data_IF_992731220127
#
_entry.id   IF_992731220127
#
_cell.length_a   1.000
_cell.length_b   1.000
_cell.length_c   1.000
_cell.angle_alpha   90.00
_cell.angle_beta   90.00
_cell.angle_gamma   90.00
#
_symmetry.space_group_name_H-M   'P 1'
#
loop_
_entity.id
_entity.type
_entity.pdbx_description
1 polymer ?
#
# COMPACT_ATOMS: atom_id res chain seq x y z
N UNK A 1 -13.91 -3.55 13.57
CA UNK A 1 -12.37 -3.02 13.57
C UNK A 1 -12.49 -2.21 12.45
N UNK A 2 -11.62 -1.52 12.15
CA UNK A 2 -11.53 -0.53 10.79
C UNK A 2 -10.01 -0.55 10.41
N UNK A 3 -9.50 -1.03 9.46
CA UNK A 3 -7.72 -0.79 9.20
C UNK A 3 -7.95 0.64 8.36
N UNK A 4 -7.64 1.72 8.76
CA UNK A 4 -7.41 2.82 8.01
C UNK A 4 -6.24 2.92 7.45
N UNK A 5 -5.92 3.29 6.50
CA UNK A 5 -4.20 3.35 5.93
C UNK A 5 -4.16 4.89 5.24
N UNK A 6 -4.71 5.97 6.09
CA UNK A 6 -4.27 7.39 4.90
C UNK A 6 -3.01 7.50 5.01
N UNK A 7 -2.17 7.52 4.17
CA UNK A 7 -0.39 7.95 4.37
C UNK A 7 0.10 9.15 5.16
N UNK A 8 1.16 9.28 4.78
CA UNK A 8 1.86 10.57 4.99
C UNK A 8 1.62 11.72 3.94
N UNK A 9 1.57 12.70 3.99
CA UNK A 9 1.48 14.02 3.20
C UNK A 9 0.07 13.89 2.59
N UNK A 10 -0.95 13.03 3.10
CA UNK A 10 -2.41 13.18 2.33
C UNK A 10 -3.48 13.37 3.76
N UNK A 11 -2.75 13.78 4.64
CA UNK A 11 -4.09 14.06 5.84
C UNK A 11 -3.81 12.60 7.20
N UNK A 12 -2.67 11.44 6.64
CA UNK A 12 -2.52 10.85 8.34
C UNK A 12 -2.53 11.50 9.61
N UNK A 13 -3.38 11.01 10.41
CA UNK A 13 -3.43 11.75 12.27
C UNK A 13 -3.77 10.58 12.85
N UNK A 14 -3.16 10.17 13.71
CA UNK A 14 -3.04 9.04 14.12
C UNK A 14 -3.73 9.25 15.95
N UNK A 15 -3.09 10.46 16.27
CA UNK A 15 -3.81 11.34 17.49
C UNK A 15 -5.43 11.03 17.31
N UNK A 16 -6.03 12.11 15.98
CA UNK A 16 -7.50 11.98 15.63
C UNK A 16 -8.02 10.30 15.52
N UNK A 17 -6.96 9.28 14.97
CA UNK A 17 -7.75 8.42 14.91
C UNK A 17 -8.29 7.58 16.73
N UNK A 18 -7.18 7.93 17.22
CA UNK A 18 -6.99 7.59 18.86
C UNK A 18 -8.71 8.00 19.49
N UNK A 19 -9.10 9.34 19.28
CA UNK A 19 -10.00 10.46 19.82
C UNK A 19 -10.98 9.49 19.11
N UNK A 20 -11.16 9.08 18.32
CA UNK A 20 -12.44 8.83 17.58
C UNK A 20 -12.47 7.02 18.03
N UNK A 21 -11.57 6.12 18.41
CA UNK A 21 -11.70 4.64 18.43
C UNK A 21 -12.15 5.11 19.98
N UNK A 22 -11.76 5.65 20.88
CA UNK A 22 -11.96 5.87 22.27
C UNK A 22 -13.23 6.62 22.56
N UNK A 23 -14.46 7.34 21.85
CA UNK A 23 -15.32 8.10 21.96
C UNK A 23 -16.64 6.78 20.88
N UNK A 24 -15.86 6.21 20.17
CA UNK A 24 -16.92 5.20 19.70
C UNK A 24 -16.68 3.82 19.69
N UNK A 25 -15.77 3.31 20.25
CA UNK A 25 -15.59 1.93 20.88
C UNK A 25 -15.09 0.97 19.72
N UNK A 26 -14.99 1.78 18.78
CA UNK A 26 -14.68 1.36 17.08
C UNK A 26 -12.93 0.79 17.78
N UNK A 27 -12.35 -0.49 17.06
CA UNK A 27 -11.08 -0.66 17.08
C UNK A 27 -10.43 -0.01 15.73
N UNK A 28 -9.44 0.93 15.62
CA UNK A 28 -9.28 1.41 14.83
C UNK A 28 -7.34 0.70 14.31
N UNK A 29 -7.26 0.31 13.03
CA UNK A 29 -5.71 -0.57 13.44
C UNK A 29 -5.59 0.87 12.28
N UNK A 30 -4.42 2.06 12.68
CA UNK A 30 -3.74 2.79 11.87
C UNK A 30 -2.50 2.47 10.90
N UNK A 31 -2.66 2.48 9.67
CA UNK A 31 -1.61 2.73 9.04
C UNK A 31 -0.47 3.54 8.86
N UNK A 32 0.44 3.38 8.10
CA UNK A 32 2.01 4.53 7.97
C UNK A 32 2.54 3.96 6.33
N UNK A 33 2.52 4.72 5.75
CA UNK A 33 3.04 4.75 4.10
C UNK A 33 3.46 6.10 3.51
N UNK A 34 3.69 5.67 2.14
CA UNK A 34 3.48 7.20 1.30
C UNK A 34 2.75 6.92 0.22
N UNK A 35 1.79 7.99 0.05
CA UNK A 35 0.98 7.81 -1.49
C UNK A 35 1.36 8.21 -2.60
N UNK A 36 1.51 9.32 -3.44
CA UNK A 36 1.51 9.79 -4.12
C UNK A 36 3.15 10.61 -4.31
N UNK A 37 3.94 10.34 -5.57
CA UNK A 37 5.08 10.89 -4.68
C UNK A 37 5.69 12.65 -4.78
N UNK A 38 4.15 13.08 -5.49
CA UNK A 38 3.85 14.81 -4.86
C UNK A 38 3.89 15.08 -3.57
N UNK A 39 3.22 14.07 -3.25
CA UNK A 39 2.98 14.06 -1.59
C UNK A 39 3.92 13.43 -1.04
N UNK A 40 4.94 13.36 -0.96
CA UNK A 40 5.81 12.47 -0.18
C UNK A 40 6.85 13.53 0.68
N UNK A 41 7.28 13.07 2.20
CA UNK A 41 8.16 14.87 2.38
C UNK A 41 9.15 14.18 1.39
N UNK A 42 9.57 15.70 1.53
CA UNK A 42 11.28 16.19 0.86
C UNK A 42 12.30 15.42 0.88
N UNK A 43 12.31 14.73 2.32
CA UNK A 43 13.53 14.50 2.79
C UNK A 43 13.41 12.82 1.82
N UNK A 44 12.40 12.34 1.51
CA UNK A 44 12.42 10.62 0.79
C UNK A 44 12.72 10.85 -0.49
N UNK A 45 13.11 11.82 -1.47
CA UNK A 45 13.76 11.36 -2.20
C UNK A 45 15.27 11.47 -2.30
N UNK A 46 16.06 12.06 -1.34
CA UNK A 46 17.09 11.65 -1.03
C UNK A 46 17.33 10.81 -0.08
N UNK A 47 16.96 10.06 0.73
CA UNK A 47 16.94 9.08 1.70
C UNK A 47 17.54 7.70 1.05
N UNK A 48 18.43 6.95 1.73
CA UNK A 48 18.61 5.55 1.71
C UNK A 48 17.06 4.94 1.60
N UNK A 49 17.19 3.55 0.80
CA UNK A 49 16.11 2.42 1.42
C UNK A 49 15.77 2.16 2.80
N UNK A 50 17.07 1.89 3.45
CA UNK A 50 16.97 1.76 4.80
C UNK A 50 16.62 2.78 5.73
N UNK A 51 16.76 4.19 5.38
CA UNK A 51 16.31 5.04 6.06
C UNK A 51 14.64 5.34 5.99
N UNK A 52 14.20 5.12 5.01
CA UNK A 52 13.05 4.81 4.52
C UNK A 52 12.29 3.58 5.23
N UNK A 53 13.10 2.67 5.14
CA UNK A 53 12.57 1.60 6.22
C UNK A 53 12.34 1.45 7.56
N UNK A 54 13.64 2.15 8.28
CA UNK A 54 13.93 2.83 9.52
C UNK A 54 12.84 3.38 10.17
N UNK A 55 12.15 4.50 9.21
CA UNK A 55 11.17 5.60 9.02
C UNK A 55 9.82 4.46 9.46
N UNK A 56 9.60 3.62 8.68
CA UNK A 56 8.50 2.94 9.12
C UNK A 56 7.95 2.08 10.14
N UNK A 57 9.51 1.08 10.41
CA UNK A 57 9.51 0.35 11.62
C UNK A 57 9.75 1.48 12.74
N UNK A 58 10.09 2.39 12.96
CA UNK A 58 9.91 3.29 14.07
C UNK A 58 8.35 3.74 14.05
N UNK A 59 7.63 3.39 13.19
CA UNK A 59 6.56 4.17 13.61
C UNK A 59 5.04 2.79 13.76
N UNK A 60 5.63 1.45 13.65
CA UNK A 60 5.18 0.35 13.71
C UNK A 60 5.62 -0.45 15.02
N UNK A 61 7.11 0.43 15.67
CA UNK A 61 7.18 -0.29 17.15
C UNK A 61 7.23 1.03 18.16
N UNK A 62 7.09 2.27 17.98
CA UNK A 62 7.46 3.33 18.96
C UNK A 62 5.43 3.74 18.54
N UNK A 63 5.86 4.21 17.42
CA UNK A 63 4.23 4.83 17.58
C UNK A 63 4.43 5.93 16.82
N UNK A 64 3.49 7.49 17.00
CA UNK A 64 2.99 8.72 16.71
C UNK A 64 1.99 9.21 17.53
N UNK A 65 2.27 10.36 18.09
CA UNK A 65 1.22 10.13 19.15
C UNK A 65 0.57 9.34 20.76
N UNK A 66 1.33 8.64 20.51
CA UNK A 66 0.84 6.79 21.72
C UNK A 66 0.05 6.09 20.87
N UNK A 67 0.48 6.21 19.44
CA UNK A 67 -0.81 5.20 18.12
C UNK A 67 0.79 4.29 17.65
N UNK A 68 0.56 3.45 17.58
CA UNK A 68 1.53 2.30 16.87
C UNK A 68 0.96 2.21 15.64
N UNK A 69 1.60 1.94 14.45
CA UNK A 69 1.02 1.05 13.17
C UNK A 69 1.10 0.18 13.15
N UNK A 70 -0.05 -0.67 13.02
CA UNK A 70 -0.19 -1.91 12.68
C UNK A 70 -0.51 -2.73 11.40
N UNK A 71 -0.04 -1.39 10.70
CA UNK A 71 0.24 -2.42 9.24
C UNK A 71 0.74 -1.03 8.01
N UNK A 72 1.84 -1.22 7.43
CA UNK A 72 2.59 -0.58 6.53
C UNK A 72 1.54 -0.13 4.93
N UNK A 73 0.86 0.87 5.38
CA UNK A 73 0.27 1.11 3.76
C UNK A 73 -0.68 2.25 4.13
N UNK A 74 -1.44 2.68 3.27
CA UNK A 74 -1.53 2.42 1.60
C UNK A 74 -0.18 2.55 1.30
N UNK A 75 0.51 1.82 0.51
CA UNK A 75 1.98 2.24 -0.47
C UNK A 75 1.61 2.30 -1.80
N UNK A 76 1.63 3.37 -2.64
CA UNK A 76 1.02 3.79 -3.57
C UNK A 76 1.97 3.57 -5.01
N UNK A 77 1.64 3.08 -5.44
CA UNK A 77 2.20 3.11 -7.34
C UNK A 77 1.62 3.95 -7.63
N UNK A 78 2.09 4.60 -8.96
CA UNK A 78 1.53 5.22 -10.36
C UNK A 78 0.54 4.18 -11.35
N UNK A 79 -0.31 4.48 -11.88
CA UNK A 79 -0.81 3.71 -12.70
C UNK A 79 -0.69 3.66 -14.48
N UNK A 80 0.25 4.95 -14.63
CA UNK A 80 0.89 5.65 -15.94
C UNK A 80 1.94 4.92 -16.30
N UNK A 81 3.17 4.05 -15.18
CA UNK A 81 3.76 2.92 -15.87
C UNK A 81 3.41 2.17 -16.60
N UNK A 82 1.93 2.31 -17.35
CA UNK A 82 1.46 1.65 -18.49
C UNK A 82 2.01 1.66 -19.69
N UNK A 83 2.60 2.63 -20.13
CA UNK A 83 3.24 2.78 -21.29
C UNK A 83 4.50 1.68 -22.10
N UNK A 84 4.78 1.13 -21.13
CA UNK A 84 5.93 0.16 -21.38
C UNK A 84 5.35 -0.87 -22.05
N UNK A 85 5.96 -1.41 -23.23
CA UNK A 85 5.90 -2.26 -24.02
C UNK A 85 6.06 -4.23 -23.46
N UNK A 86 7.46 -3.41 -22.33
CA UNK A 86 7.26 -5.36 -21.69
C UNK A 86 6.37 -5.03 -20.30
N UNK A 87 5.41 -4.40 -19.91
CA UNK A 87 4.95 -4.61 -18.62
C UNK A 87 4.86 -3.17 -17.45
N UNK A 88 3.76 -3.02 -16.71
CA UNK A 88 3.93 -2.43 -15.87
C UNK A 88 5.13 -2.62 -14.80
N UNK A 89 5.81 -1.04 -14.67
CA UNK A 89 6.71 -1.07 -13.92
C UNK A 89 6.62 0.07 -12.94
N UNK A 90 6.82 0.10 -11.51
CA UNK A 90 7.18 0.75 -10.37
C UNK A 90 7.92 1.99 -11.01
N UNK A 91 8.06 3.65 -10.30
CA UNK A 91 8.56 4.64 -11.15
C UNK A 91 9.76 4.07 -9.61
N UNK A 92 11.17 4.72 -10.62
CA UNK A 92 12.06 4.61 -9.61
C UNK A 92 12.24 5.00 -7.96
N UNK A 93 11.38 5.98 -7.99
CA UNK A 93 10.97 6.36 -6.36
C UNK A 93 9.95 5.51 -5.28
N UNK A 94 8.92 5.19 -6.41
CA UNK A 94 8.17 4.12 -6.26
C UNK A 94 8.65 3.06 -5.55
N UNK A 95 9.76 2.52 -6.92
CA UNK A 95 10.29 1.20 -6.49
C UNK A 95 10.80 1.11 -5.47
N UNK A 96 11.83 2.11 -4.67
CA UNK A 96 12.93 2.61 -3.70
C UNK A 96 11.73 2.62 -2.12
N UNK A 97 10.24 2.90 -2.35
CA UNK A 97 9.24 3.10 -1.28
C UNK A 97 9.35 1.45 -0.38
N UNK A 98 8.43 0.83 -1.92
CA UNK A 98 8.39 -0.58 -1.85
C UNK A 98 8.96 -1.13 -1.42
N UNK A 99 10.57 -1.26 -1.77
CA UNK A 99 11.78 -2.37 -1.22
C UNK A 99 12.01 -1.51 -0.01
N UNK A 100 11.78 -0.39 1.02
CA UNK A 100 11.68 0.01 1.84
C UNK A 100 10.47 -0.53 2.91
N UNK A 101 9.34 -0.71 2.12
CA UNK A 101 7.98 -1.60 2.70
C UNK A 101 8.47 -2.88 3.20
N UNK A 102 8.89 -3.82 2.04
CA UNK A 102 9.47 -4.92 2.20
C UNK A 102 10.74 -5.05 3.44
N UNK A 103 11.43 -4.15 3.73
CA UNK A 103 12.36 -4.52 4.65
C UNK A 103 11.83 -4.14 6.15
N UNK A 104 10.68 -3.14 5.78
CA UNK A 104 10.36 -2.64 6.87
C UNK A 104 9.12 -3.97 7.98
N UNK A 105 8.44 -4.79 6.65
CA UNK A 105 7.45 -5.92 6.97
C UNK A 105 8.51 -7.15 7.49
N UNK A 106 9.86 -7.57 7.14
CA UNK A 106 10.54 -8.47 7.71
C UNK A 106 10.90 -8.02 9.08
N UNK A 107 11.02 -6.86 9.73
CA UNK A 107 11.69 -6.62 11.09
C UNK A 107 10.64 -6.83 11.94
N UNK A 108 9.47 -6.15 11.68
CA UNK A 108 8.40 -5.78 12.57
C UNK A 108 7.45 -7.26 12.39
N UNK A 109 7.16 -7.49 10.95
CA UNK A 109 6.08 -8.86 10.87
C UNK A 109 4.76 -8.06 10.32
N UNK A 110 4.78 -6.96 10.39
CA UNK A 110 3.09 -6.58 10.32
C UNK A 110 2.86 -6.64 8.74
N UNK A 111 1.51 -6.72 8.12
CA UNK A 111 0.80 -6.82 6.59
C UNK A 111 1.58 -5.10 5.74
N UNK A 112 1.09 -5.72 4.61
CA UNK A 112 1.71 -4.49 3.79
C UNK A 112 0.50 -4.23 3.17
N UNK A 113 -0.06 -3.22 2.82
CA UNK A 113 -1.60 -2.90 2.37
C UNK A 113 -0.82 -2.05 0.52
N UNK A 114 -1.25 -2.14 -0.27
CA UNK A 114 -0.82 -1.82 -1.69
C UNK A 114 -1.81 -0.66 -2.14
N UNK A 115 -1.87 0.47 -3.47
CA UNK A 115 -2.79 1.09 -3.90
C UNK A 115 -2.33 1.46 -5.50
N UNK A 116 -3.04 0.94 -6.03
CA UNK A 116 -2.66 1.46 -7.36
C UNK A 116 -4.35 1.64 -7.79
N UNK A 117 -4.40 2.98 -8.23
CA UNK A 117 -6.08 3.47 -8.46
C UNK A 117 -6.85 3.11 -9.98
N UNK A 118 -6.17 2.61 -11.00
CA UNK A 118 -6.62 2.80 -11.79
C UNK A 118 -5.79 1.58 -12.94
N UNK A 119 -5.11 1.23 -12.90
CA UNK A 119 -4.63 0.21 -13.26
C UNK A 119 -3.84 -1.28 -12.81
N UNK A 120 -3.06 -2.21 -13.63
CA UNK A 120 -2.94 -3.40 -13.26
C UNK A 120 -1.01 -3.20 -12.70
N UNK A 121 -1.05 -2.47 -12.09
CA UNK A 121 0.33 -2.46 -11.11
C UNK A 121 0.49 -3.56 -10.19
N UNK A 122 -0.31 -4.04 -9.68
CA UNK A 122 -0.39 -5.29 -8.50
C UNK A 122 0.54 -6.39 -8.59
N UNK A 123 0.69 -6.74 -9.99
CA UNK A 123 2.27 -7.40 -10.23
C UNK A 123 3.41 -6.98 -10.43
N UNK A 124 3.27 -5.89 -10.60
CA UNK A 124 4.71 -5.36 -10.48
C UNK A 124 5.26 -5.03 -8.94
N UNK A 125 3.94 -4.51 -8.22
CA UNK A 125 3.82 -4.08 -7.00
C UNK A 125 4.50 -5.38 -6.29
N UNK A 126 4.04 -6.65 -6.57
CA UNK A 126 4.38 -7.86 -5.79
C UNK A 126 5.64 -8.18 -6.47
N UNK A 127 5.97 -8.35 -7.72
CA UNK A 127 7.30 -8.20 -8.08
C UNK A 127 8.39 -7.88 -7.08
N UNK A 128 7.93 -6.59 -7.09
CA UNK A 128 9.52 -5.77 -6.40
C UNK A 128 9.51 -6.20 -4.93
N UNK A 129 8.37 -6.32 -4.17
CA UNK A 129 7.90 -6.50 -2.98
C UNK A 129 8.53 -8.06 -3.00
N UNK A 130 8.31 -9.17 -3.53
CA UNK A 130 9.40 -10.46 -3.36
C UNK A 130 10.45 -10.50 -3.38
N UNK A 131 10.68 -9.80 -4.56
CA UNK A 131 12.40 -9.38 -4.65
C UNK A 131 13.09 -8.95 -3.82
N UNK A 132 12.55 -8.10 -2.52
CA UNK A 132 13.35 -7.36 -1.33
C UNK A 132 13.01 -8.59 -0.31
N UNK A 133 12.43 -9.34 -0.38
CA UNK A 133 12.32 -10.41 0.33
C UNK A 133 10.73 -10.42 1.40
N UNK A 134 9.52 -9.60 1.26
CA UNK A 134 8.82 -9.70 1.51
C UNK A 134 8.02 -11.06 1.87
N UNK A 135 7.47 -11.33 3.08
CA UNK A 135 6.08 -12.58 2.89
C UNK A 135 5.06 -11.89 2.64
N UNK A 136 4.75 -12.48 1.15
CA UNK A 136 3.95 -12.69 0.53
C UNK A 136 2.51 -12.71 0.77
N UNK A 137 2.45 -13.50 2.02
CA UNK A 137 1.43 -13.82 2.62
C UNK A 137 0.94 -13.29 3.58
N UNK A 138 0.99 -12.20 3.87
CA UNK A 138 1.00 -10.74 4.82
C UNK A 138 0.90 -9.61 3.46
N UNK A 139 0.71 -9.66 2.35
CA UNK A 139 1.00 -8.34 1.60
C UNK A 139 -0.78 -8.69 0.69
N UNK A 140 -1.81 -7.59 0.50
CA UNK A 140 -2.74 -6.93 0.17
C UNK A 140 -2.77 -6.11 -1.41
N UNK A 141 -2.95 -6.19 -2.37
CA UNK A 141 -2.56 -6.09 -3.58
C UNK A 141 -4.21 -4.92 -3.76
N UNK A 142 -4.33 -3.50 -3.16
CA UNK A 142 -5.39 -3.31 -2.94
C UNK A 142 -6.11 -2.57 -4.52
N UNK A 143 -7.33 -2.09 -4.41
CA UNK A 143 -8.18 -1.33 -5.68
C UNK A 143 -7.65 -2.93 -6.45
N UNK A 144 -8.38 -4.02 -6.50
CA UNK A 144 -7.93 -5.38 -7.96
C UNK A 144 -9.49 -5.06 -8.54
N UNK A 145 -10.23 -4.18 -8.47
CA UNK A 145 -11.49 -4.13 -9.05
C UNK A 145 -11.72 -2.51 -9.88
N UNK A 146 -10.75 -1.76 -9.50
CA UNK A 146 -10.50 -0.36 -10.00
C UNK A 146 -9.93 -0.91 -11.98
N UNK A 147 -10.37 -1.36 -12.49
CA UNK A 147 -10.29 -1.46 -13.85
C UNK A 147 -11.09 -1.04 -14.96
N UNK A 148 -11.00 0.02 -15.68
CA UNK A 148 -12.31 0.97 -15.73
C UNK A 148 -12.40 0.64 -17.44
N UNK A 149 -11.29 -0.16 -18.29
CA UNK A 149 -11.44 -0.64 -19.89
C UNK A 149 -11.41 -1.90 -20.12
N UNK A 150 -11.75 -3.04 -19.47
CA UNK A 150 -11.15 -3.96 -20.12
C UNK A 150 -12.42 -4.90 -18.77
N UNK A 151 -12.77 -5.86 -19.73
CA UNK A 151 -14.00 -6.96 -19.32
C UNK A 151 -13.21 -7.53 -18.74
N UNK A 152 -12.72 -7.26 -16.99
CA UNK A 152 -11.81 -7.90 -16.19
C UNK A 152 -13.00 -8.81 -15.21
N UNK A 153 -14.32 -8.00 -14.90
CA UNK A 153 -14.84 -9.24 -14.10
C UNK A 153 -15.16 -10.85 -14.63
N UNK A 154 -14.69 -11.20 -15.42
CA UNK A 154 -14.65 -12.40 -16.49
C UNK A 154 -13.57 -12.91 -16.40
N UNK A 155 -12.27 -11.93 -16.65
CA UNK A 155 -11.14 -12.68 -16.44
C UNK A 155 -10.26 -12.69 -15.40
N UNK A 156 -9.88 -14.42 -15.17
CA UNK A 156 -9.14 -14.32 -13.76
C UNK A 156 -7.83 -14.33 -13.43
N UNK A 157 -7.43 -14.06 -15.03
CA UNK A 157 -6.08 -14.34 -15.16
C UNK A 157 -4.96 -13.39 -14.62
N UNK A 158 -6.24 -12.20 -13.87
CA UNK A 158 -5.09 -11.12 -13.54
C UNK A 158 -4.84 -11.34 -11.84
N UNK A 159 -6.00 -11.85 -11.58
CA UNK A 159 -6.22 -12.33 -9.81
C UNK A 159 -5.57 -13.25 -9.33
N UNK A 160 -5.97 -14.73 -10.09
CA UNK A 160 -4.94 -15.87 -9.75
C UNK A 160 -3.16 -16.58 -9.76
N UNK A 161 -2.76 -15.49 -10.08
CA UNK A 161 -1.26 -15.34 -10.34
C UNK A 161 -0.68 -14.81 -9.02
N UNK A 162 -1.89 -13.71 -8.71
CA UNK A 162 -1.30 -12.94 -7.17
C UNK A 162 -1.88 -13.89 -6.00
N UNK A 163 -2.90 -14.20 -6.20
CA UNK A 163 -3.26 -15.81 -4.86
C UNK A 163 -2.94 -16.57 -4.83
N UNK A 164 -1.95 -17.36 -6.22
CA UNK A 164 -1.16 -18.39 -6.41
C UNK A 164 0.31 -17.92 -5.29
N UNK A 165 0.57 -16.88 -5.55
CA UNK A 165 1.96 -16.06 -4.70
C UNK A 165 1.67 -16.60 -3.38
N UNK A 166 0.25 -16.59 -2.87
CA UNK A 166 -0.09 -16.50 -1.18
C UNK A 166 -0.54 -14.77 -0.94
N UNK A 167 -0.33 -13.75 -1.72
CA UNK A 167 -0.92 -12.42 -1.13
C UNK A 167 -2.52 -12.58 -1.38
N UNK A 168 -3.24 -11.36 -0.91
CA UNK A 168 -4.71 -10.87 -1.08
C UNK A 168 -5.02 -10.05 -2.68
N UNK A 169 -6.12 -10.57 -3.08
CA UNK A 169 -6.56 -9.33 -3.90
C UNK A 169 -7.70 -8.62 -2.67
N UNK A 170 -7.75 -7.36 -2.44
CA UNK A 170 -8.37 -6.55 -2.18
C UNK A 170 -9.56 -5.89 -3.21
N UNK A 171 -10.83 -5.89 -3.03
CA UNK A 171 -12.30 -5.49 -4.11
C UNK A 171 -12.60 -4.59 -2.99
N UNK A 172 -12.82 -3.39 -3.22
CA UNK A 172 -13.07 -2.19 -2.28
C UNK A 172 -13.76 -1.36 -3.30
N UNK A 173 -13.92 -1.10 -4.67
CA UNK A 173 -14.72 -0.17 -5.04
C UNK A 173 -15.99 -0.28 -5.59
N UNK A 174 -16.35 -1.44 -5.15
CA UNK A 174 -17.88 -1.94 -4.94
C UNK A 174 -18.78 -0.24 -4.51
N UNK A 175 -19.77 -0.18 -5.08
CA UNK A 175 -20.79 0.75 -5.11
C UNK A 175 -20.11 1.80 -5.92
N UNK A 176 -18.86 2.40 -6.10
CA UNK A 176 -18.48 3.39 -7.36
C UNK A 176 -18.44 3.81 -8.79
N UNK A 177 -19.65 2.28 -8.99
CA UNK A 177 -19.62 2.10 -10.59
C UNK A 177 -19.89 3.52 -10.87
N UNK A 178 -20.93 4.29 -10.37
CA UNK A 178 -21.89 5.45 -10.58
C UNK A 178 -20.51 7.20 -10.57
N UNK A 179 -19.47 6.48 -10.34
CA UNK A 179 -18.17 7.70 -10.01
C UNK A 179 -17.14 7.59 -11.01
N UNK A 180 -17.53 6.32 -11.32
CA UNK A 180 -16.41 5.49 -12.43
C UNK A 180 -16.95 4.90 -13.30
N UNK A 181 -17.22 5.59 -14.22
CA UNK A 181 -18.26 4.98 -15.40
C UNK A 181 -17.16 3.63 -16.23
#
# INVERSE_FOLDING_TARGET
AIVEVTPEGIGRNPGKLREIAEGSGVHIVSGIAFYDQSTYPDWVASASIGTIADYFVKHVEEGQEGVRAGVIGEVMSHNEAVANPSGYRLEPLEEKVFIAAAQAQRRTGVAISTHASLGRAGHAQLDTLERAGADLSRVVIGHCDAHWHEDIERDLSYYLPILERGAFCQFDMIGWEQLMP
#
